data_IF_203443705523
#
_entry.id   IF_203443705523
#
_cell.length_a   1.000
_cell.length_b   1.000
_cell.length_c   1.000
_cell.angle_alpha   90.00
_cell.angle_beta   90.00
_cell.angle_gamma   90.00
#
_symmetry.space_group_name_H-M   'P 1'
#
loop_
_entity.id
_entity.type
_entity.pdbx_description
1 polymer ?
#
# COMPACT_ATOMS: atom_id res chain seq x y z
N UNK A 1 34.51 40.93 38.76
CA UNK A 1 33.76 41.18 37.83
C UNK A 1 34.48 40.90 36.24
N UNK A 2 34.04 39.59 35.71
CA UNK A 2 32.84 38.99 34.69
C UNK A 2 32.51 37.64 35.58
N UNK A 3 31.20 38.27 36.02
CA UNK A 3 29.93 37.13 36.70
C UNK A 3 29.16 37.70 35.29
N UNK A 4 28.20 36.21 34.80
CA UNK A 4 27.41 36.56 33.86
C UNK A 4 27.97 36.27 32.40
N UNK A 5 27.98 35.07 32.13
CA UNK A 5 27.71 34.33 30.41
C UNK A 5 28.24 32.69 30.65
N UNK A 6 27.45 31.93 30.71
CA UNK A 6 27.94 30.70 30.54
C UNK A 6 26.66 29.65 31.65
N UNK A 7 25.36 30.45 31.97
CA UNK A 7 24.75 29.56 32.21
C UNK A 7 23.67 29.65 31.14
N UNK A 8 23.92 28.59 30.35
CA UNK A 8 22.66 28.74 28.76
C UNK A 8 23.39 27.68 27.77
N UNK A 9 23.86 26.42 28.47
CA UNK A 9 23.99 25.57 27.86
C UNK A 9 23.48 23.93 28.20
N UNK A 10 22.04 24.27 29.34
CA UNK A 10 21.49 22.96 29.66
C UNK A 10 19.84 23.14 29.35
N UNK A 11 19.42 23.45 28.61
CA UNK A 11 18.09 23.87 28.41
C UNK A 11 17.53 23.95 27.10
N UNK A 12 18.16 22.70 26.17
CA UNK A 12 17.67 22.92 24.59
C UNK A 12 18.22 21.45 24.42
N UNK A 13 17.96 20.35 24.86
CA UNK A 13 16.97 19.12 24.33
C UNK A 13 16.25 18.44 25.35
N UNK A 14 15.10 17.98 25.25
CA UNK A 14 13.86 17.86 25.93
C UNK A 14 12.96 17.49 24.54
N UNK A 15 13.25 17.32 23.46
CA UNK A 15 12.03 16.96 22.08
C UNK A 15 12.92 15.89 21.38
N UNK A 16 13.85 14.73 21.59
CA UNK A 16 13.80 13.50 21.43
C UNK A 16 13.27 12.27 21.99
N UNK A 17 12.17 12.19 22.54
CA UNK A 17 11.52 11.13 22.79
C UNK A 17 10.40 10.67 21.41
N UNK A 18 10.03 9.74 21.44
CA UNK A 18 8.65 9.31 20.62
C UNK A 18 8.22 9.58 19.57
N UNK A 19 8.67 8.82 18.13
CA UNK A 19 8.17 9.15 16.72
C UNK A 19 8.22 8.68 15.60
N UNK A 20 9.62 8.03 15.73
CA UNK A 20 9.37 7.22 14.22
C UNK A 20 8.68 5.91 14.34
N UNK A 21 7.51 5.94 14.35
CA UNK A 21 6.53 5.78 13.28
C UNK A 21 6.23 6.52 12.53
N UNK A 22 6.57 6.33 11.17
CA UNK A 22 6.09 7.34 10.48
C UNK A 22 4.91 6.62 9.65
N UNK A 23 3.78 6.74 10.66
CA UNK A 23 2.37 6.36 9.70
C UNK A 23 2.69 6.57 8.59
N UNK A 24 2.57 5.30 7.87
CA UNK A 24 2.18 5.44 6.37
C UNK A 24 0.19 5.58 6.66
N UNK A 25 -0.02 6.49 6.92
CA UNK A 25 -1.90 7.11 7.01
C UNK A 25 -2.11 8.11 7.13
N UNK A 26 -1.52 9.28 6.23
CA UNK A 26 -2.00 10.54 5.95
C UNK A 26 -2.27 10.50 4.79
N UNK A 27 -4.00 11.10 3.78
CA UNK A 27 -3.77 10.84 2.93
C UNK A 27 -4.38 9.73 2.28
N UNK A 28 -4.76 8.36 2.78
CA UNK A 28 -5.58 7.54 2.18
C UNK A 28 -7.14 8.54 1.82
N UNK A 29 -8.39 7.78 1.58
CA UNK A 29 -9.08 8.31 1.24
C UNK A 29 -10.03 7.38 1.94
N UNK A 30 -11.45 7.89 2.91
CA UNK A 30 -11.59 7.46 4.27
C UNK A 30 -12.05 6.19 4.01
N UNK A 31 -12.18 5.11 3.31
CA UNK A 31 -12.37 3.90 2.32
C UNK A 31 -11.74 2.75 2.20
N UNK A 32 -10.95 2.62 3.29
CA UNK A 32 -10.04 1.34 3.81
C UNK A 32 -11.15 0.87 4.98
N UNK A 33 -12.12 0.17 4.32
CA UNK A 33 -12.20 -0.68 5.61
C UNK A 33 -11.31 -2.16 5.34
N UNK A 34 -11.21 -2.78 6.66
CA UNK A 34 -11.00 -3.89 6.65
C UNK A 34 -11.07 -4.52 5.34
N UNK A 35 -10.69 -5.47 4.55
CA UNK A 35 -10.29 -6.55 3.73
C UNK A 35 -10.63 -8.02 4.60
N UNK A 36 -11.77 -8.05 4.81
CA UNK A 36 -12.10 -9.59 5.22
C UNK A 36 -11.65 -10.05 3.71
N UNK A 37 -11.25 -11.09 3.77
CA UNK A 37 -10.60 -12.35 2.31
C UNK A 37 -12.30 -12.55 1.94
N UNK A 38 -13.12 -12.76 2.73
CA UNK A 38 -14.47 -13.99 2.39
C UNK A 38 -15.40 -12.33 1.77
N UNK A 39 -15.38 -11.53 1.83
CA UNK A 39 -16.23 -10.19 1.22
C UNK A 39 -15.83 -9.64 0.45
N UNK A 40 -14.27 -10.07 0.28
CA UNK A 40 -13.77 -8.71 -0.65
C UNK A 40 -13.50 -9.84 -1.78
N UNK A 41 -14.34 -10.31 -3.17
CA UNK A 41 -13.35 -10.85 -3.94
C UNK A 41 -12.35 -10.30 -4.94
N UNK A 42 -11.06 -10.72 -4.28
CA UNK A 42 -9.90 -10.02 -5.07
C UNK A 42 -9.81 -10.70 -6.99
N UNK A 43 -10.79 -11.73 -7.01
CA UNK A 43 -10.74 -12.27 -8.66
C UNK A 43 -12.11 -11.41 -9.07
N UNK A 44 -10.63 -10.95 -10.33
CA UNK A 44 -11.89 -10.69 -11.68
C UNK A 44 -11.19 -9.40 -12.67
N UNK A 45 -11.49 -8.28 -12.96
CA UNK A 45 -11.10 -7.43 -14.24
C UNK A 45 -10.94 -6.11 -12.80
N UNK A 46 -9.55 -5.66 -13.43
CA UNK A 46 -9.29 -3.97 -12.87
C UNK A 46 -8.87 -3.65 -13.54
N UNK A 47 -8.90 -2.41 -13.67
CA UNK A 47 -8.84 -1.21 -14.85
C UNK A 47 -7.69 -0.11 -13.66
N UNK A 48 -6.78 -0.14 -14.11
CA UNK A 48 -5.58 0.97 -13.68
C UNK A 48 -5.95 3.02 -13.66
N UNK A 49 -6.13 3.55 -13.29
CA UNK A 49 -6.45 5.09 -13.18
C UNK A 49 -5.55 5.71 -14.25
N UNK A 50 -4.60 5.48 -13.80
CA UNK A 50 -3.43 6.06 -14.64
C UNK A 50 -3.23 5.55 -16.23
N UNK A 51 -2.86 4.33 -16.46
CA UNK A 51 -2.75 3.98 -17.79
C UNK A 51 -4.11 3.15 -18.56
N UNK A 52 -4.92 3.11 -18.13
CA UNK A 52 -6.12 2.19 -18.41
C UNK A 52 -6.05 1.02 -18.56
N UNK A 53 -4.95 0.31 -18.12
CA UNK A 53 -4.42 -1.08 -18.24
C UNK A 53 -5.63 -1.68 -17.91
N UNK A 54 -5.72 -3.13 -18.39
CA UNK A 54 -7.30 -4.06 -18.30
C UNK A 54 -5.92 -4.87 -17.31
N UNK A 55 -5.75 -5.47 -16.00
CA UNK A 55 -5.60 -6.22 -15.58
C UNK A 55 -6.69 -7.48 -15.05
N UNK A 56 -6.45 -8.64 -15.21
CA UNK A 56 -7.10 -9.86 -14.89
C UNK A 56 -6.24 -10.89 -13.72
N UNK A 57 -7.13 -10.90 -12.53
CA UNK A 57 -6.41 -11.29 -11.41
C UNK A 57 -7.53 -12.79 -11.08
N UNK A 58 -6.44 -13.18 -10.23
CA UNK A 58 -7.34 -14.25 -9.86
C UNK A 58 -6.65 -14.72 -7.98
N UNK A 59 -7.51 -14.95 -7.62
CA UNK A 59 -7.53 -14.57 -5.53
C UNK A 59 -7.35 -16.59 -5.75
N UNK A 60 -6.34 -16.94 -4.33
CA UNK A 60 -6.09 -18.49 -4.31
C UNK A 60 -6.51 -17.89 -2.77
N UNK A 61 -7.29 -17.99 -1.68
CA UNK A 61 -7.24 -17.79 -0.47
C UNK A 61 -6.68 -19.03 0.47
N UNK A 62 -6.15 -20.47 -0.62
CA UNK A 62 -5.98 -21.48 0.01
C UNK A 62 -4.11 -21.47 0.66
N UNK A 63 -3.55 -19.93 -0.25
CA UNK A 63 -2.06 -19.57 -0.19
C UNK A 63 -1.99 -18.50 0.82
N UNK A 64 -0.98 -19.08 2.02
CA UNK A 64 -0.87 -17.98 3.16
C UNK A 64 -1.68 -17.45 3.93
N UNK A 65 -1.36 -17.03 4.73
CA UNK A 65 -2.60 -16.68 5.48
C UNK A 65 -3.62 -15.89 5.25
N UNK A 66 -3.46 -14.75 4.08
CA UNK A 66 -4.23 -14.10 3.72
C UNK A 66 -4.68 -14.43 1.91
N UNK A 67 -4.47 -15.37 1.83
CA UNK A 67 -4.65 -15.59 0.45
C UNK A 67 -3.25 -14.97 -0.97
N UNK A 68 -3.26 -15.55 -1.69
CA UNK A 68 -2.48 -15.31 -3.03
C UNK A 68 -3.19 -14.91 -4.10
N UNK A 69 -2.62 -13.31 -4.54
CA UNK A 69 -3.42 -12.72 -5.69
C UNK A 69 -2.49 -13.22 -7.12
N UNK A 70 -3.11 -13.30 -8.27
CA UNK A 70 -1.89 -13.25 -9.09
C UNK A 70 -2.82 -12.66 -10.69
N UNK A 71 -1.92 -11.59 -10.79
CA UNK A 71 -2.80 -10.87 -11.90
C UNK A 71 -1.94 -10.81 -13.46
N UNK A 72 -2.51 -10.18 -14.43
CA UNK A 72 -2.18 -10.84 -15.73
C UNK A 72 -2.56 -9.47 -16.78
N UNK A 73 -1.91 -8.87 -17.36
CA UNK A 73 -2.30 -7.66 -18.82
C UNK A 73 -1.83 -8.10 -19.95
N UNK A 74 -2.52 -7.49 -20.55
CA UNK A 74 -2.75 -8.05 -21.84
C UNK A 74 -2.81 -6.81 -22.85
N UNK A 75 -2.40 -5.62 -22.98
CA UNK A 75 -2.87 -4.64 -23.72
C UNK A 75 -1.24 -4.74 -24.56
N UNK A 76 -1.43 -3.96 -26.26
CA UNK A 76 -0.76 -4.22 -27.23
C UNK A 76 0.61 -3.62 -26.85
N UNK A 77 1.30 -2.68 -25.76
CA UNK A 77 2.28 -1.94 -25.63
C UNK A 77 2.94 -2.81 -24.29
N UNK A 78 2.05 -3.42 -23.62
CA UNK A 78 2.65 -4.15 -22.32
C UNK A 78 1.68 -5.57 -22.07
N UNK A 79 2.84 -6.49 -21.72
CA UNK A 79 2.37 -7.90 -21.28
C UNK A 79 3.01 -8.07 -20.50
N UNK A 80 2.20 -8.60 -19.12
CA UNK A 80 2.98 -8.71 -18.19
C UNK A 80 2.08 -9.84 -17.12
N UNK A 81 2.56 -10.41 -16.74
CA UNK A 81 1.83 -11.92 -15.64
C UNK A 81 2.84 -11.70 -14.14
N UNK A 82 2.13 -11.31 -13.38
CA UNK A 82 3.00 -11.65 -11.86
C UNK A 82 1.73 -12.15 -10.68
N UNK A 83 2.17 -12.34 -9.29
CA UNK A 83 1.98 -12.70 -8.33
C UNK A 83 2.87 -12.98 -7.74
N UNK A 84 1.94 -12.12 -6.01
CA UNK A 84 2.42 -11.99 -4.68
C UNK A 84 1.40 -12.79 -3.96
N UNK A 85 1.80 -12.82 -2.72
CA UNK A 85 0.78 -13.11 -1.75
C UNK A 85 0.26 -11.66 -0.91
N UNK A 86 -0.59 -11.58 -0.61
CA UNK A 86 -1.57 -10.99 0.37
C UNK A 86 -0.87 -11.17 2.38
N UNK A 87 -0.51 -9.86 2.61
CA UNK A 87 0.41 -9.73 3.80
C UNK A 87 -0.22 -8.79 3.96
N UNK A 88 0.19 -8.06 5.76
CA UNK A 88 0.08 -7.42 7.19
C UNK A 88 -1.03 -7.76 7.72
N UNK A 89 -1.31 -7.05 8.91
CA UNK A 89 -2.08 -7.18 10.27
C UNK A 89 -3.52 -7.98 9.57
N UNK A 90 -3.92 -6.57 8.25
CA UNK A 90 -5.47 -6.39 7.77
C UNK A 90 -5.26 -7.11 6.60
N UNK A 91 -4.35 -8.20 6.10
CA UNK A 91 -4.62 -8.48 4.70
C UNK A 91 -4.82 -7.84 3.73
N UNK A 92 -4.09 -6.53 3.63
CA UNK A 92 -4.17 -5.48 2.71
C UNK A 92 -3.24 -4.82 2.07
N UNK A 93 -2.13 -5.37 2.09
CA UNK A 93 -0.60 -4.86 1.68
C UNK A 93 -0.41 -6.83 0.66
N UNK A 94 0.33 -6.37 -0.58
CA UNK A 94 0.91 -6.68 -1.27
C UNK A 94 1.88 -6.23 -1.91
N UNK A 95 2.60 -7.26 -3.02
CA UNK A 95 3.79 -6.70 -3.96
C UNK A 95 4.17 -6.89 -5.12
N UNK A 96 3.80 -6.24 -6.08
CA UNK A 96 3.86 -6.76 -7.71
C UNK A 96 4.58 -5.86 -8.50
N UNK A 97 5.21 -6.06 -9.68
CA UNK A 97 6.24 -5.09 -10.62
C UNK A 97 6.71 -4.17 -9.75
N UNK A 98 7.37 -4.50 -8.49
CA UNK A 98 8.49 -3.80 -7.61
C UNK A 98 7.40 -2.47 -7.25
N UNK A 99 5.98 -2.34 -7.31
CA UNK A 99 4.85 -1.49 -6.28
C UNK A 99 4.84 -2.63 -5.00
N UNK A 100 4.80 -1.49 -4.47
CA UNK A 100 3.93 -2.28 -3.07
C UNK A 100 2.60 -1.50 -3.15
N UNK A 101 1.74 -2.44 -2.68
CA UNK A 101 -0.01 -2.09 -3.14
C UNK A 101 -0.74 -2.49 -1.84
N UNK A 102 -1.34 -1.27 -1.14
CA UNK A 102 -2.65 -1.25 -0.26
C UNK A 102 -3.96 -1.21 -1.22
N UNK A 103 -4.27 -2.35 -0.23
CA UNK A 103 -5.78 -2.87 -0.89
C UNK A 103 -6.65 -3.26 0.00
N UNK A 104 -7.93 -2.86 -0.85
CA UNK A 104 -9.07 -2.83 -0.46
C UNK A 104 -10.73 -3.49 -1.49
N UNK A 105 -11.55 -3.93 -0.46
CA UNK A 105 -12.96 -4.23 -1.04
C UNK A 105 -12.92 -3.52 -2.40
N UNK A 106 -12.41 -4.08 -3.94
CA UNK A 106 -12.65 -3.30 -4.84
C UNK A 106 -11.57 -2.20 -5.34
N UNK A 107 -10.41 -1.88 -4.49
CA UNK A 107 -9.69 -0.94 -5.22
C UNK A 107 -8.09 -1.14 -4.67
N UNK A 108 -7.36 -1.31 -5.31
CA UNK A 108 -5.76 -0.72 -5.09
C UNK A 108 -4.65 0.14 -5.46
N UNK A 109 -4.61 1.03 -4.04
CA UNK A 109 -3.90 1.64 -4.48
C UNK A 109 -2.14 1.05 -4.75
N UNK A 110 -1.60 1.54 -5.68
CA UNK A 110 0.03 1.52 -6.04
C UNK A 110 1.28 2.50 -5.68
N UNK A 111 2.05 1.97 -5.02
CA UNK A 111 3.02 2.62 -4.15
C UNK A 111 4.58 2.44 -4.64
N UNK A 112 4.92 2.96 -5.51
CA UNK A 112 6.64 3.25 -5.50
C UNK A 112 7.35 3.83 -5.15
N UNK A 113 8.31 3.35 -4.09
CA UNK A 113 9.34 4.36 -3.07
C UNK A 113 8.60 5.01 -2.54
N UNK A 114 7.56 5.08 -2.31
CA UNK A 114 6.89 5.50 -1.11
C UNK A 114 5.79 6.90 -1.52
N UNK A 115 5.90 7.14 -3.19
CA UNK A 115 5.28 7.67 -3.90
C UNK A 115 4.12 7.20 -4.43
N UNK A 116 2.95 8.17 -4.66
CA UNK A 116 1.51 6.94 -5.67
C UNK A 116 1.88 6.90 -6.91
N UNK A 117 1.79 6.28 -7.53
CA UNK A 117 1.62 5.79 -8.83
C UNK A 117 0.66 5.30 -9.98
N UNK A 118 -0.29 4.32 -8.92
CA UNK A 118 -1.61 4.23 -9.85
C UNK A 118 -2.26 3.72 -8.65
N UNK A 119 -3.89 3.94 -9.48
CA UNK A 119 -5.14 3.21 -8.59
C UNK A 119 -5.71 2.11 -9.09
N UNK A 120 -6.30 1.15 -8.59
CA UNK A 120 -6.81 0.09 -9.61
C UNK A 120 -8.34 0.18 -9.39
N UNK A 121 -8.87 -0.25 -9.97
CA UNK A 121 -10.25 -0.28 -9.56
C UNK A 121 -11.17 -1.84 -10.44
N UNK A 122 -11.72 -2.17 -9.43
CA UNK A 122 -12.50 -3.53 -9.89
C UNK A 122 -13.40 -3.32 -10.80
N UNK A 123 -13.35 -3.52 -12.01
CA UNK A 123 -14.49 -3.55 -12.61
C UNK A 123 -16.14 -4.88 -12.68
N UNK A 124 -16.92 -4.28 -12.94
CA UNK A 124 -18.14 -5.64 -13.24
C UNK A 124 -17.96 -6.63 -14.39
#
# INVERSE_FOLDING_TARGET
MFLVIFIAVLAIVPVLLLGQNYGFQENLPRRFRKSDPVDCSWSGRWMGSEDAFNFYCRFDPEQGKCGKLECSVNHPLFKAHNASLIEGENCDELRMWNLRGKASCGYIAWFERGEYRNGWYKTS
#
